data_IF_447524038521
#
_entry.id   IF_447524038521
#
_cell.length_a   1.000
_cell.length_b   1.000
_cell.length_c   1.000
_cell.angle_alpha   90.00
_cell.angle_beta   90.00
_cell.angle_gamma   90.00
#
_symmetry.space_group_name_H-M   'P 1'
#
loop_
_entity.id
_entity.type
_entity.pdbx_description
1 polymer ?
#
# COMPACT_ATOMS: atom_id res chain seq x y z
N UNK A 1 10.49 27.58 -11.74
CA UNK A 1 11.47 26.65 -13.30
C UNK A 1 10.83 25.47 -13.07
N UNK A 2 10.72 24.51 -14.34
CA UNK A 2 9.98 23.30 -13.83
C UNK A 2 10.91 22.35 -14.26
N UNK A 3 10.76 21.02 -13.63
CA UNK A 3 11.18 19.88 -14.09
C UNK A 3 10.98 19.62 -14.71
N UNK A 4 12.17 19.37 -16.10
CA UNK A 4 12.13 18.45 -17.72
C UNK A 4 11.86 17.28 -17.72
N UNK A 5 12.21 16.71 -16.19
CA UNK A 5 11.74 14.72 -16.80
C UNK A 5 10.53 14.81 -15.69
N UNK A 6 9.86 15.19 -14.99
CA UNK A 6 8.88 15.09 -14.15
C UNK A 6 7.50 16.00 -14.53
N UNK A 7 7.74 17.51 -15.24
CA UNK A 7 6.79 18.26 -15.18
C UNK A 7 6.63 19.26 -13.68
N UNK A 8 7.39 18.98 -12.72
CA UNK A 8 7.24 19.17 -11.23
C UNK A 8 7.62 20.99 -11.22
N UNK A 9 6.95 21.99 -10.51
CA UNK A 9 7.72 23.29 -10.00
C UNK A 9 8.74 22.88 -9.09
N UNK A 10 10.11 23.43 -9.81
CA UNK A 10 11.06 23.89 -8.98
C UNK A 10 10.61 24.94 -7.58
N UNK A 11 11.17 24.86 -6.76
CA UNK A 11 11.53 25.98 -5.82
C UNK A 11 12.71 26.59 -6.30
N UNK A 12 13.12 27.69 -6.03
CA UNK A 12 14.02 28.33 -6.15
C UNK A 12 15.22 27.97 -5.04
N UNK A 13 16.02 27.42 -5.75
CA UNK A 13 17.54 27.00 -5.22
C UNK A 13 17.52 25.63 -4.68
N UNK A 14 16.09 24.98 -5.03
CA UNK A 14 16.18 23.69 -5.33
C UNK A 14 17.44 22.77 -5.66
N UNK A 15 18.14 22.20 -4.50
CA UNK A 15 18.79 21.12 -5.07
C UNK A 15 19.04 20.09 -5.66
N UNK A 16 17.59 19.66 -5.25
CA UNK A 16 17.11 18.62 -6.04
C UNK A 16 14.98 19.14 -6.42
N UNK A 17 15.08 17.82 -7.43
CA UNK A 17 13.55 18.12 -7.84
C UNK A 17 13.01 17.70 -6.85
N UNK A 18 11.89 18.30 -6.53
CA UNK A 18 10.69 17.70 -5.35
C UNK A 18 9.84 16.72 -5.64
N UNK A 19 9.62 16.22 -7.28
CA UNK A 19 8.70 15.13 -7.89
C UNK A 19 9.70 14.03 -8.35
N UNK A 20 10.68 14.30 -8.59
CA UNK A 20 11.48 13.03 -9.12
C UNK A 20 12.87 12.69 -8.79
N UNK A 21 13.42 13.82 -7.52
CA UNK A 21 14.56 13.70 -6.98
C UNK A 21 15.93 13.96 -8.20
N UNK A 22 15.60 14.23 -9.30
CA UNK A 22 17.00 14.32 -10.17
C UNK A 22 17.52 15.97 -9.43
N UNK A 23 18.87 15.47 -9.91
CA UNK A 23 19.85 16.95 -9.27
C UNK A 23 19.45 18.18 -9.94
N UNK A 24 19.28 19.24 -9.75
CA UNK A 24 19.44 20.44 -10.04
C UNK A 24 20.37 21.29 -10.07
N UNK A 25 21.19 21.64 -11.16
CA UNK A 25 22.87 22.17 -11.18
C UNK A 25 22.72 23.52 -11.17
N UNK A 26 23.80 24.54 -10.79
CA UNK A 26 23.53 26.30 -10.59
C UNK A 26 23.17 27.22 -11.78
N UNK A 27 22.79 26.24 -12.68
CA UNK A 27 22.43 27.22 -14.32
C UNK A 27 20.98 26.72 -14.87
N UNK A 28 20.26 26.40 -13.73
CA UNK A 28 18.93 25.26 -14.63
C UNK A 28 19.12 23.84 -15.55
N UNK A 29 20.65 23.70 -15.89
CA UNK A 29 20.83 22.66 -16.03
C UNK A 29 20.53 21.47 -15.48
N UNK A 30 20.12 20.37 -15.43
CA UNK A 30 19.69 18.79 -15.21
C UNK A 30 20.61 18.05 -15.78
N UNK A 31 21.83 18.08 -14.71
CA UNK A 31 22.88 16.75 -15.14
C UNK A 31 22.17 15.48 -15.24
N UNK A 32 22.08 14.82 -16.89
CA UNK A 32 22.09 13.55 -16.49
C UNK A 32 23.38 12.39 -16.15
N UNK A 33 22.88 12.61 -15.16
CA UNK A 33 24.38 11.41 -14.42
C UNK A 33 23.71 9.92 -15.40
N UNK A 34 24.54 9.75 -16.56
CA UNK A 34 24.70 8.35 -16.84
C UNK A 34 24.12 7.76 -17.35
N UNK A 35 22.75 8.28 -17.54
CA UNK A 35 21.73 7.32 -18.41
C UNK A 35 22.41 7.00 -20.04
N UNK A 36 22.85 6.13 -20.01
CA UNK A 36 23.08 5.03 -20.90
C UNK A 36 21.76 5.11 -21.43
N UNK A 37 21.15 5.30 -22.56
CA UNK A 37 19.56 4.50 -22.92
C UNK A 37 19.40 3.34 -22.55
N UNK A 38 18.77 3.27 -21.51
CA UNK A 38 18.35 2.15 -20.99
C UNK A 38 17.33 1.30 -22.08
N UNK A 39 17.36 -0.23 -22.86
CA UNK A 39 16.39 -0.58 -23.52
C UNK A 39 16.10 -1.67 -22.71
N UNK A 40 15.02 -2.50 -22.64
CA UNK A 40 13.88 -3.07 -22.31
C UNK A 40 15.30 -4.87 -22.26
N UNK A 41 15.59 -5.48 -21.46
CA UNK A 41 16.73 -6.59 -21.54
C UNK A 41 15.70 -7.61 -22.16
N UNK A 42 14.67 -7.63 -22.04
CA UNK A 42 13.42 -8.95 -23.14
C UNK A 42 13.30 -8.49 -24.18
N UNK A 43 12.72 -7.22 -24.74
CA UNK A 43 12.09 -7.08 -25.43
C UNK A 43 12.76 -5.36 -26.87
N UNK A 44 13.79 -4.94 -26.13
CA UNK A 44 14.83 -4.36 -26.86
C UNK A 44 14.29 -2.32 -26.14
N UNK A 45 12.54 -2.85 -26.14
CA UNK A 45 12.48 -1.36 -26.30
C UNK A 45 12.60 -0.37 -25.21
N UNK A 46 12.59 1.26 -25.49
CA UNK A 46 13.37 2.41 -24.87
C UNK A 46 12.07 2.55 -24.15
N UNK A 47 10.91 2.06 -24.23
CA UNK A 47 9.71 2.99 -23.67
C UNK A 47 9.64 2.45 -22.62
N UNK A 48 10.39 2.64 -21.26
CA UNK A 48 10.76 2.69 -20.00
C UNK A 48 9.90 3.67 -19.27
N UNK A 49 8.89 3.03 -18.32
CA UNK A 49 8.70 4.45 -17.66
C UNK A 49 9.18 4.04 -16.07
N UNK A 50 9.51 5.12 -15.25
CA UNK A 50 10.30 5.01 -14.30
C UNK A 50 8.61 4.99 -13.18
N UNK A 51 9.41 3.53 -12.29
CA UNK A 51 8.48 3.05 -11.61
C UNK A 51 8.49 3.91 -9.83
N UNK A 52 9.89 3.95 -10.06
CA UNK A 52 10.39 3.75 -9.05
C UNK A 52 11.96 4.27 -8.79
N UNK A 53 12.96 4.90 -7.64
CA UNK A 53 14.27 4.81 -7.99
C UNK A 53 15.21 3.93 -8.11
N UNK A 54 15.78 4.21 -9.48
CA UNK A 54 16.09 2.84 -10.76
C UNK A 54 15.49 1.91 -10.48
N UNK A 55 14.17 1.40 -10.64
CA UNK A 55 13.43 0.79 -11.49
C UNK A 55 12.30 1.49 -12.75
N UNK A 56 12.67 0.14 -13.52
CA UNK A 56 11.89 1.13 -14.52
C UNK A 56 10.92 -0.47 -15.29
N UNK A 57 9.92 0.27 -15.36
CA UNK A 57 8.82 -0.61 -15.94
C UNK A 57 8.76 -0.83 -17.50
N UNK A 58 9.42 -1.67 -18.25
CA UNK A 58 9.07 -1.62 -19.66
C UNK A 58 7.30 -1.98 -20.18
N UNK A 59 6.62 -0.36 -21.03
CA UNK A 59 5.79 -0.09 -21.40
C UNK A 59 5.29 -1.23 -21.97
N UNK A 60 6.07 -1.66 -23.08
CA UNK A 60 5.71 -2.84 -24.02
C UNK A 60 5.57 -4.55 -23.89
N UNK A 61 6.21 -4.79 -22.71
CA UNK A 61 6.11 -6.08 -22.63
C UNK A 61 6.10 -6.65 -20.80
N UNK A 62 6.06 -5.38 -19.91
CA UNK A 62 5.81 -5.22 -18.33
C UNK A 62 7.10 -5.57 -17.95
N UNK A 63 8.58 -6.14 -18.25
CA UNK A 63 9.94 -6.42 -17.86
C UNK A 63 10.27 -5.24 -16.91
N UNK A 64 10.32 -5.44 -15.65
CA UNK A 64 11.09 -4.54 -14.74
C UNK A 64 12.73 -4.78 -14.80
N UNK A 65 13.31 -3.61 -14.97
CA UNK A 65 14.44 -3.25 -14.84
C UNK A 65 15.06 -2.27 -13.78
N UNK A 66 16.16 -2.90 -13.25
CA UNK A 66 17.19 -2.16 -11.97
C UNK A 66 18.21 -1.42 -12.35
N UNK A 67 18.44 -0.15 -12.36
CA UNK A 67 19.93 0.08 -12.17
C UNK A 67 20.70 -0.07 -11.71
N UNK A 68 21.83 -0.80 -11.91
CA UNK A 68 22.85 -1.28 -11.04
C UNK A 68 23.76 -0.19 -10.12
N UNK A 69 22.99 0.84 -8.85
CA UNK A 69 23.67 1.30 -8.01
C UNK A 69 24.44 -0.42 -7.46
N UNK A 70 25.53 -0.02 -7.14
CA UNK A 70 26.00 -0.88 -6.17
C UNK A 70 26.11 -0.82 -4.63
N UNK A 71 24.72 -1.47 -3.91
CA UNK A 71 24.63 -1.14 -2.66
C UNK A 71 25.12 -2.63 -2.39
N UNK A 72 26.43 -2.56 -1.53
CA UNK A 72 27.12 -3.18 -0.73
C UNK A 72 25.86 -4.24 0.60
N UNK A 73 26.04 -5.61 0.71
CA UNK A 73 25.37 -6.38 1.48
C UNK A 73 25.00 -6.00 2.42
N UNK A 74 26.35 -5.24 3.07
CA UNK A 74 26.53 -4.30 4.37
C UNK A 74 25.47 -2.90 4.74
N UNK A 75 25.11 -2.75 3.39
CA UNK A 75 24.48 -1.40 3.21
C UNK A 75 23.18 -1.86 3.18
N UNK A 76 22.50 -2.58 2.57
CA UNK A 76 21.42 -3.15 2.40
C UNK A 76 20.93 -3.76 4.14
N UNK A 77 21.75 -4.11 4.54
CA UNK A 77 21.43 -4.59 5.89
C UNK A 77 20.96 -3.20 6.81
N UNK A 78 22.07 -2.56 6.75
CA UNK A 78 22.21 -1.25 7.55
C UNK A 78 20.77 -0.48 7.23
N UNK A 79 20.27 -0.56 6.19
CA UNK A 79 19.17 0.17 5.14
C UNK A 79 18.02 -0.86 5.97
N UNK A 80 17.63 -1.58 5.82
CA UNK A 80 17.02 -2.82 6.46
C UNK A 80 16.64 -2.63 8.16
N UNK A 81 18.11 -2.45 8.70
CA UNK A 81 17.72 -2.10 10.50
C UNK A 81 17.21 -1.04 10.46
N UNK A 82 17.22 0.24 9.36
CA UNK A 82 16.77 1.50 9.77
C UNK A 82 15.29 1.66 9.22
N UNK A 83 14.81 1.03 8.57
CA UNK A 83 13.50 0.91 8.30
C UNK A 83 12.52 -0.35 9.17
N UNK A 84 13.41 -1.05 10.10
CA UNK A 84 12.37 -1.97 11.11
C UNK A 84 12.17 -0.66 12.39
N UNK A 85 13.47 0.04 12.69
CA UNK A 85 13.04 0.68 13.73
C UNK A 85 12.38 1.95 13.45
N UNK A 86 12.39 2.45 12.19
CA UNK A 86 10.73 3.69 11.54
C UNK A 86 10.14 3.18 11.33
N UNK A 87 9.71 2.01 10.86
CA UNK A 87 8.57 0.87 11.05
C UNK A 87 7.78 0.78 12.40
N UNK A 88 8.32 0.54 13.58
CA UNK A 88 8.29 0.25 14.60
C UNK A 88 8.02 1.93 15.42
N UNK A 89 8.21 2.88 15.96
CA UNK A 89 8.09 4.30 15.39
C UNK A 89 7.01 4.41 15.30
N UNK A 90 6.73 4.22 13.92
CA UNK A 90 5.29 4.97 13.14
C UNK A 90 4.09 4.08 13.77
N UNK A 91 4.26 2.93 14.12
CA UNK A 91 2.81 1.51 15.09
C UNK A 91 2.92 2.54 16.63
N UNK A 92 4.54 3.43 17.01
CA UNK A 92 4.07 3.68 18.27
C UNK A 92 3.19 5.06 18.44
N UNK A 93 3.29 6.01 17.30
CA UNK A 93 2.42 7.38 16.56
C UNK A 93 0.86 6.24 16.35
N UNK A 94 1.03 5.57 15.84
CA UNK A 94 -0.61 4.81 15.44
C UNK A 94 -1.52 4.29 16.37
N UNK A 95 -0.63 3.71 17.93
CA UNK A 95 -1.22 3.51 18.69
C UNK A 95 -1.84 4.70 19.87
N UNK A 96 -0.91 5.71 19.76
CA UNK A 96 -1.44 6.78 20.20
C UNK A 96 -2.49 8.10 19.56
N UNK A 97 -2.71 7.22 18.46
CA UNK A 97 -3.65 8.17 17.61
C UNK A 97 -2.79 8.99 16.83
N UNK A 98 -1.69 9.43 16.78
CA UNK A 98 -1.11 10.53 16.36
C UNK A 98 -0.43 10.30 14.69
N UNK A 99 -1.53 10.25 13.93
CA UNK A 99 -1.67 9.53 12.55
C UNK A 99 -0.80 10.86 11.57
N UNK A 100 -0.27 11.83 12.46
CA UNK A 100 0.48 12.70 11.51
C UNK A 100 1.90 12.57 12.00
N UNK A 101 2.75 12.53 12.82
CA UNK A 101 3.59 11.92 13.32
C UNK A 101 4.00 10.39 12.60
N UNK A 102 2.85 9.35 12.73
CA UNK A 102 2.90 8.08 11.98
C UNK A 102 3.21 8.61 10.50
N UNK A 103 2.51 8.99 9.35
CA UNK A 103 2.59 9.50 8.03
C UNK A 103 3.98 9.47 7.78
N UNK A 104 4.57 11.00 8.52
CA UNK A 104 5.44 11.17 8.26
C UNK A 104 7.07 10.14 8.44
N UNK A 105 7.21 9.71 9.49
CA UNK A 105 7.74 8.19 9.90
C UNK A 105 7.69 7.36 8.66
N UNK A 106 6.48 7.06 8.02
CA UNK A 106 6.40 6.73 6.95
C UNK A 106 6.73 6.62 5.54
N UNK A 107 6.79 8.21 5.56
CA UNK A 107 7.44 9.14 4.31
C UNK A 107 8.56 8.86 4.42
N UNK A 108 9.50 8.95 5.35
CA UNK A 108 10.96 8.77 5.45
C UNK A 108 11.23 7.26 5.12
N UNK A 109 10.68 6.38 5.85
CA UNK A 109 10.63 4.73 5.61
C UNK A 109 10.39 4.81 3.88
N UNK A 110 9.71 5.07 3.50
CA UNK A 110 9.43 4.99 1.74
C UNK A 110 10.30 5.27 1.07
N UNK A 111 11.32 6.63 1.25
CA UNK A 111 12.25 6.87 0.98
C UNK A 111 13.70 5.79 1.07
N UNK A 112 13.23 4.94 1.98
CA UNK A 112 14.89 3.99 2.32
C UNK A 112 13.92 2.21 1.50
N UNK A 113 12.52 2.24 1.61
CA UNK A 113 12.42 1.11 1.63
C UNK A 113 11.13 1.21 0.64
N UNK A 114 11.04 1.90 -0.66
CA UNK A 114 10.24 2.27 -1.85
C UNK A 114 8.74 1.03 -1.78
N UNK A 115 9.43 0.05 -2.12
CA UNK A 115 8.53 -0.80 -2.35
C UNK A 115 8.16 -2.17 -1.22
N UNK A 116 8.74 -1.99 -0.58
CA UNK A 116 8.09 -2.87 0.66
C UNK A 116 6.67 -2.75 1.19
N UNK A 117 6.25 -4.11 1.27
CA UNK A 117 4.74 -3.72 1.06
C UNK A 117 4.43 -3.42 2.04
N UNK A 118 4.72 -3.67 3.33
CA UNK A 118 4.56 -3.08 4.80
C UNK A 118 4.55 -1.65 4.74
N UNK A 119 5.22 -1.21 4.50
CA UNK A 119 5.81 0.69 4.09
C UNK A 119 4.34 0.95 3.52
N UNK A 120 3.75 -0.02 2.32
CA UNK A 120 3.06 0.37 1.11
C UNK A 120 1.70 1.04 1.54
N UNK A 121 1.72 -0.30 2.55
CA UNK A 121 -0.12 -0.56 3.01
C UNK A 121 0.12 0.24 4.67
N UNK A 122 0.98 0.62 5.15
CA UNK A 122 1.26 1.59 6.09
C UNK A 122 0.62 3.06 6.05
N UNK A 123 1.38 3.32 5.02
CA UNK A 123 0.92 5.06 4.23
C UNK A 123 0.02 4.88 3.89
N UNK A 124 -0.65 3.76 2.99
CA UNK A 124 -2.00 3.71 3.01
C UNK A 124 -2.93 4.32 3.79
N UNK A 125 -2.61 3.09 5.23
CA UNK A 125 -3.31 3.24 5.74
C UNK A 125 -3.44 4.36 6.82
N UNK A 126 -2.73 5.07 6.89
CA UNK A 126 -1.94 6.29 7.42
C UNK A 126 -2.77 7.39 6.79
N UNK A 127 -2.90 7.30 5.63
CA UNK A 127 -3.68 8.55 4.56
C UNK A 127 -5.07 8.00 4.51
N UNK A 128 -5.74 6.70 4.69
CA UNK A 128 -7.05 6.42 4.91
C UNK A 128 -7.16 7.20 6.24
N UNK A 129 -6.79 6.78 7.47
CA UNK A 129 -7.27 6.95 8.56
C UNK A 129 -7.28 8.96 8.87
N UNK A 130 -6.47 9.72 8.07
CA UNK A 130 -6.99 11.04 7.41
C UNK A 130 -7.62 11.52 6.65
N UNK A 131 -8.34 10.49 6.12
CA UNK A 131 -9.21 10.55 5.31
C UNK A 131 -9.00 11.34 4.05
N UNK A 132 -7.55 11.45 3.25
CA UNK A 132 -7.62 11.34 2.27
C UNK A 132 -7.41 9.72 1.36
N UNK A 133 -8.48 9.40 1.54
CA UNK A 133 -8.87 8.01 0.68
C UNK A 133 -8.14 7.65 -0.88
N UNK A 134 -8.14 8.92 -1.62
CA UNK A 134 -7.75 9.19 -2.82
C UNK A 134 -6.04 8.22 -2.70
N UNK A 135 -5.18 8.99 -1.83
CA UNK A 135 -3.87 8.89 -1.34
C UNK A 135 -3.70 7.53 -1.01
N UNK A 136 -4.51 6.91 -0.33
CA UNK A 136 -4.67 5.75 0.66
C UNK A 136 -4.31 4.72 -0.87
N UNK A 137 -5.22 4.78 -1.66
CA UNK A 137 -5.58 4.49 -2.77
C UNK A 137 -4.64 4.24 -3.79
N UNK A 138 -3.79 5.22 -3.93
CA UNK A 138 -2.72 5.54 -4.67
C UNK A 138 -1.49 4.34 -4.07
N UNK A 139 -1.27 4.45 -2.76
CA UNK A 139 -0.22 3.20 -2.18
C UNK A 139 -0.51 2.08 -2.76
N UNK A 140 -2.12 1.84 -2.37
CA UNK A 140 -2.93 0.54 -2.00
C UNK A 140 -2.78 0.03 -3.93
N UNK A 141 -2.62 0.65 -4.85
CA UNK A 141 -2.54 0.53 -6.22
C UNK A 141 -0.89 -0.07 -6.27
N UNK A 142 0.01 0.89 -6.41
CA UNK A 142 1.62 0.15 -6.13
C UNK A 142 1.85 -1.13 -5.79
N UNK A 143 0.96 -1.35 -4.13
CA UNK A 143 1.13 -2.34 -3.65
C UNK A 143 0.34 -3.90 -4.61
N UNK A 144 -0.75 -3.29 -5.30
CA UNK A 144 -1.19 -4.26 -6.10
C UNK A 144 -0.70 -4.39 -7.10
N UNK A 145 0.30 -3.79 -7.63
CA UNK A 145 0.93 -4.45 -9.20
C UNK A 145 2.30 -4.85 -8.61
N UNK A 146 2.73 -4.65 -7.22
CA UNK A 146 4.07 -5.08 -6.86
C UNK A 146 3.77 -6.77 -6.53
N UNK A 147 2.51 -6.73 -5.42
CA UNK A 147 2.36 -7.71 -4.47
C UNK A 147 0.71 -8.22 -4.99
N UNK A 148 -0.03 -9.08 -6.49
CA UNK A 148 -0.83 -9.11 -6.34
C UNK A 148 -1.37 -10.48 -5.74
N UNK A 149 -0.77 -11.22 -5.05
CA UNK A 149 -1.57 -12.00 -4.35
C UNK A 149 -0.86 -11.86 -2.85
N UNK A 150 -1.00 -10.70 -2.06
CA UNK A 150 -1.16 -9.87 -1.13
C UNK A 150 -2.65 -9.93 -0.51
N UNK A 151 -3.72 -10.98 -0.14
CA UNK A 151 -4.59 -10.59 0.53
C UNK A 151 -4.81 -8.73 1.38
N UNK A 152 -3.68 -9.35 2.06
CA UNK A 152 -3.57 -7.38 2.76
C UNK A 152 -4.17 -6.26 1.65
N UNK A 153 -3.74 -6.36 0.94
CA UNK A 153 -3.70 -5.45 -0.64
C UNK A 153 -5.32 -5.43 -0.60
N UNK A 154 -5.95 -6.43 -1.36
CA UNK A 154 -7.24 -6.10 -1.57
C UNK A 154 -8.38 -5.94 -0.20
N UNK A 155 -7.61 -6.11 1.35
CA UNK A 155 -8.62 -5.67 2.00
C UNK A 155 -8.40 -4.51 2.12
N UNK A 156 -7.45 -3.93 2.25
CA UNK A 156 -7.60 -2.66 2.22
C UNK A 156 -8.50 -1.71 1.48
N UNK A 157 -7.95 -2.10 -0.04
CA UNK A 157 -8.81 -1.27 -0.84
C UNK A 157 -9.97 -1.82 -1.00
N UNK A 158 -10.70 -2.21 -0.24
CA UNK A 158 -11.81 -3.17 -0.22
C UNK A 158 -12.23 -1.80 0.69
N UNK A 159 -11.71 -1.88 2.26
CA UNK A 159 -11.93 -1.09 3.13
C UNK A 159 -11.56 0.24 2.80
N UNK A 160 -11.02 1.20 1.61
CA UNK A 160 -11.45 2.23 1.16
C UNK A 160 -12.44 2.51 0.65
N UNK A 161 -12.81 1.28 -0.60
CA UNK A 161 -14.22 1.87 -0.87
C UNK A 161 -15.22 1.55 -0.08
N UNK A 162 -15.30 0.57 1.15
CA UNK A 162 -16.33 0.36 1.83
C UNK A 162 -16.73 2.29 2.64
N UNK A 163 -15.55 2.69 2.97
CA UNK A 163 -15.49 3.71 3.56
C UNK A 163 -16.03 5.22 3.00
N UNK A 164 -16.04 5.24 1.68
CA UNK A 164 -16.54 5.89 0.25
C UNK A 164 -17.99 5.48 -0.09
N UNK A 165 -18.74 4.31 0.65
CA UNK A 165 -20.04 4.32 0.28
C UNK A 165 -20.24 3.12 -0.66
N UNK A 166 -19.15 2.55 -1.38
CA UNK A 166 -19.14 2.17 -2.81
C UNK A 166 -18.95 0.52 -2.31
N UNK A 167 -19.92 0.14 -1.58
CA UNK A 167 -19.92 -1.13 -0.78
C UNK A 167 -20.18 -2.73 -2.24
N UNK A 168 -20.61 -2.37 -3.13
CA UNK A 168 -20.49 -3.03 -4.28
C UNK A 168 -19.19 -3.19 -4.91
N UNK A 169 -17.74 -2.05 -4.96
CA UNK A 169 -16.85 -2.46 -5.15
C UNK A 169 -15.79 -2.55 -4.09
N UNK A 170 -15.89 -2.71 -2.67
CA UNK A 170 -15.95 -2.76 -1.63
C UNK A 170 -16.02 -4.89 -1.63
N UNK A 171 -17.14 -5.24 -1.79
CA UNK A 171 -17.39 -6.48 -1.77
C UNK A 171 -16.28 -7.40 -3.30
N UNK A 172 -16.14 -6.50 -3.92
CA UNK A 172 -15.39 -7.41 -5.12
C UNK A 172 -13.71 -7.66 -4.67
N UNK A 173 -13.23 -6.69 -3.86
CA UNK A 173 -12.50 -6.48 -3.37
C UNK A 173 -11.81 -7.48 -2.31
N UNK A 174 -13.05 -7.40 -1.43
CA UNK A 174 -13.06 -8.34 -0.37
C UNK A 174 -12.99 -9.96 -1.14
N UNK A 175 -13.84 -10.48 -1.88
CA UNK A 175 -13.82 -11.62 -2.63
C UNK A 175 -12.66 -12.07 -2.89
N UNK A 176 -11.87 -11.26 -3.60
CA UNK A 176 -10.19 -11.07 -3.99
C UNK A 176 -9.31 -11.72 -2.72
N UNK A 177 -9.90 -11.03 -1.81
CA UNK A 177 -8.65 -11.26 -0.31
C UNK A 177 -8.97 -12.35 -0.32
N UNK A 178 -10.38 -12.60 0.18
CA UNK A 178 -10.92 -14.30 0.47
C UNK A 178 -10.44 -15.30 -0.31
N UNK A 179 -10.35 -15.31 -1.72
CA UNK A 179 -10.22 -16.38 -2.84
C UNK A 179 -8.52 -16.38 -2.83
N UNK A 180 -8.06 -15.46 -2.58
CA UNK A 180 -6.26 -15.86 -2.28
C UNK A 180 -6.22 -16.31 -0.62
N UNK A 181 -6.50 -15.90 0.53
CA UNK A 181 -6.46 -16.91 1.84
C UNK A 181 -7.06 -18.06 1.76
N UNK A 182 -8.26 -18.45 0.65
CA UNK A 182 -8.45 -19.85 0.94
C UNK A 182 -7.76 -20.52 -0.38
N UNK A 183 -7.24 -20.66 -0.95
CA UNK A 183 -6.26 -21.01 -2.03
C UNK A 183 -4.42 -21.48 -2.07
N UNK A 184 -4.23 -19.94 -0.77
CA UNK A 184 -3.06 -19.89 0.10
C UNK A 184 -3.26 -19.51 1.48
N UNK A 185 -3.57 -20.62 2.58
CA UNK A 185 -3.94 -19.96 3.80
C UNK A 185 -2.38 -19.86 4.31
N UNK A 186 -1.76 -20.04 3.74
CA UNK A 186 -0.46 -19.16 4.40
C UNK A 186 -0.03 -17.53 4.13
N UNK A 187 -0.62 -16.99 3.18
CA UNK A 187 -0.74 -15.79 2.37
C UNK A 187 -0.87 -14.60 3.60
N UNK A 188 -0.60 -14.93 4.33
CA UNK A 188 -1.48 -13.82 5.46
C UNK A 188 -1.34 -14.83 7.15
N UNK A 189 -1.55 -13.64 8.04
CA UNK A 189 -1.65 -14.18 9.38
C UNK A 189 -2.93 -14.28 9.77
N UNK A 190 -2.62 -15.06 10.51
CA UNK A 190 -3.96 -15.23 11.35
C UNK A 190 -5.14 -14.09 11.95
N UNK A 191 -4.32 -13.15 12.01
CA UNK A 191 -4.68 -11.63 12.57
C UNK A 191 -5.50 -10.81 11.18
N UNK A 192 -4.61 -11.03 9.88
CA UNK A 192 -5.17 -10.35 9.45
C UNK A 192 -6.22 -10.90 8.42
N UNK A 193 -6.40 -12.56 8.45
CA UNK A 193 -7.27 -13.22 8.16
C UNK A 193 -9.03 -13.33 8.74
N UNK A 194 -8.44 -13.30 9.86
CA UNK A 194 -10.34 -12.42 10.35
C UNK A 194 -10.69 -11.28 10.25
N UNK A 195 -9.39 -10.44 10.25
CA UNK A 195 -9.64 -8.68 9.79
C UNK A 195 -10.44 -9.37 8.26
N UNK A 196 -9.86 -9.49 7.63
CA UNK A 196 -10.79 -9.64 6.21
C UNK A 196 -12.24 -10.21 6.11
N UNK A 197 -12.15 -11.34 6.81
CA UNK A 197 -13.59 -11.91 6.94
C UNK A 197 -14.52 -11.16 7.87
N UNK A 198 -14.16 -10.08 8.73
CA UNK A 198 -14.80 -9.58 8.88
C UNK A 198 -15.36 -7.86 8.58
N UNK A 199 -14.09 -7.57 7.63
CA UNK A 199 -14.56 -6.52 6.51
C UNK A 199 -15.55 -7.15 5.81
N UNK A 200 -15.50 -8.28 5.56
CA UNK A 200 -15.96 -8.85 4.48
C UNK A 200 -17.78 -8.87 4.73
N UNK A 201 -17.58 -9.54 5.78
CA UNK A 201 -19.34 -9.61 6.75
C UNK A 201 -20.06 -8.49 6.90
N UNK A 202 -19.29 -7.66 7.17
CA UNK A 202 -19.57 -5.93 7.22
C UNK A 202 -20.25 -5.82 5.98
N UNK A 203 -19.27 -6.02 5.30
CA UNK A 203 -19.96 -5.46 3.53
C UNK A 203 -20.95 -5.98 3.02
N UNK A 204 -21.01 -7.39 3.36
CA UNK A 204 -21.93 -8.03 2.88
C UNK A 204 -23.82 -7.21 3.37
N UNK A 205 -23.42 -7.32 4.86
CA UNK A 205 -24.60 -6.77 5.53
C UNK A 205 -24.88 -5.38 5.09
N UNK A 206 -24.10 -4.65 4.85
CA UNK A 206 -24.81 -3.19 3.85
C UNK A 206 -25.10 -3.93 2.76
N UNK A 207 -24.43 -4.56 2.11
CA UNK A 207 -25.38 -4.94 0.95
C UNK A 207 -27.10 -5.50 1.04
N UNK A 208 -27.42 -6.14 2.13
CA UNK A 208 -28.97 -6.89 2.58
C UNK A 208 -28.01 -8.03 2.65
N UNK A 209 -27.41 -8.57 1.79
CA UNK A 209 -26.62 -10.18 1.87
C UNK A 209 -26.84 -10.59 3.38
N UNK A 210 -27.62 -10.96 4.68
CA UNK A 210 -27.68 -10.96 5.80
C UNK A 210 -27.71 -12.68 5.83
N UNK A 211 -27.51 -13.47 4.94
CA UNK A 211 -27.57 -14.56 4.88
C UNK A 211 -25.52 -14.74 5.02
N UNK A 212 -25.26 -14.21 4.17
CA UNK A 212 -23.54 -14.62 3.80
C UNK A 212 -22.96 -13.54 5.29
N UNK A 213 -23.30 -12.57 5.20
CA UNK A 213 -22.89 -11.71 6.30
C UNK A 213 -22.79 -12.49 7.77
N UNK A 214 -23.90 -13.20 8.08
CA UNK A 214 -23.45 -13.96 9.12
C UNK A 214 -22.52 -15.56 9.33
N UNK A 215 -22.98 -15.63 8.33
CA UNK A 215 -21.64 -17.02 7.75
C UNK A 215 -20.13 -16.64 7.83
N UNK A 216 -19.97 -15.49 7.15
CA UNK A 216 -18.30 -14.94 6.99
C UNK A 216 -17.87 -14.11 8.78
N UNK A 217 -19.15 -13.75 9.42
CA UNK A 217 -18.97 -12.81 10.48
C UNK A 217 -18.32 -14.38 11.28
N UNK A 218 -19.23 -15.51 11.18
CA UNK A 218 -18.72 -16.78 12.20
C UNK A 218 -17.65 -17.14 11.94
N UNK A 219 -17.16 -17.20 10.90
CA UNK A 219 -15.63 -17.49 10.54
C UNK A 219 -14.82 -16.76 10.71
N UNK A 220 -14.99 -15.05 10.89
CA UNK A 220 -13.93 -14.30 11.52
C UNK A 220 -13.77 -14.69 13.07
N UNK A 221 -14.87 -14.74 13.76
CA UNK A 221 -15.24 -15.09 14.85
C UNK A 221 -14.22 -16.04 15.07
N UNK A 222 -14.15 -17.64 14.82
CA UNK A 222 -13.53 -18.43 14.85
C UNK A 222 -12.11 -18.38 14.38
N UNK A 223 -11.62 -17.22 13.20
CA UNK A 223 -10.23 -16.80 13.13
C UNK A 223 -9.81 -15.65 14.29
N UNK A 224 -10.31 -15.27 15.73
CA UNK A 224 -9.88 -15.03 16.31
C UNK A 224 -10.39 -13.19 16.03
N UNK A 225 -11.37 -12.65 15.38
CA UNK A 225 -11.74 -11.62 15.07
C UNK A 225 -12.24 -10.84 16.23
N UNK A 226 -11.83 -9.52 16.87
CA UNK A 226 -12.34 -9.04 18.43
C UNK A 226 -13.68 -8.73 18.32
N UNK A 227 -13.87 -9.12 19.64
CA UNK A 227 -15.40 -9.29 20.20
C UNK A 227 -15.85 -8.15 19.76
N UNK A 228 -14.71 -6.97 20.38
CA UNK A 228 -15.77 -5.65 20.28
C UNK A 228 -16.11 -5.39 19.04
N UNK A 229 -15.35 -5.63 17.82
CA UNK A 229 -15.57 -5.33 16.36
C UNK A 229 -16.75 -6.26 15.92
N UNK A 230 -17.15 -7.40 16.17
CA UNK A 230 -17.92 -8.32 15.95
C UNK A 230 -19.47 -7.42 16.82
N UNK A 231 -19.32 -7.25 17.52
CA UNK A 231 -20.45 -6.41 18.91
C UNK A 231 -20.53 -5.58 17.88
N UNK A 232 -19.67 -4.60 17.10
CA UNK A 232 -19.99 -3.21 16.71
C UNK A 232 -20.87 -3.30 15.23
N UNK A 233 -20.74 -4.28 14.72
CA UNK A 233 -20.97 -5.05 13.34
C UNK A 233 -22.53 -5.66 13.29
N UNK A 234 -22.42 -6.55 14.37
CA UNK A 234 -23.95 -6.75 14.92
C UNK A 234 -25.06 -6.11 15.22
N UNK A 235 -24.61 -4.62 16.28
CA UNK A 235 -25.62 -3.34 16.79
C UNK A 235 -25.48 -2.38 15.28
N UNK A 236 -24.51 -2.73 14.44
CA UNK A 236 -25.16 -1.64 12.57
C UNK A 236 -26.04 -2.89 11.91
N UNK A 237 -25.97 -3.60 11.88
CA UNK A 237 -26.32 -4.61 11.30
C UNK A 237 -27.93 -5.41 11.65
N UNK A 238 -28.18 -5.19 13.08
CA UNK A 238 -29.51 -5.57 14.03
C UNK A 238 -28.97 -7.10 13.84
N UNK A 239 -28.14 -7.54 14.12
CA UNK A 239 -27.67 -9.30 14.21
C UNK A 239 -27.29 -9.23 15.82
N UNK A 240 -28.44 -8.84 16.43
CA UNK A 240 -28.10 -8.97 18.19
C UNK A 240 -28.09 -10.85 18.61
N UNK A 241 -28.46 -11.58 17.73
CA UNK A 241 -28.32 -12.93 18.31
C UNK A 241 -26.97 -13.44 17.68
N UNK A 242 -25.99 -12.77 17.51
CA UNK A 242 -24.43 -12.85 17.53
C UNK A 242 -23.37 -12.37 18.45
N UNK A 243 -24.41 -11.85 19.52
CA UNK A 243 -23.45 -10.90 20.06
C UNK A 243 -23.31 -11.39 21.61
N UNK A 244 -23.13 -12.80 21.66
CA UNK A 244 -22.86 -13.76 22.86
C UNK A 244 -21.84 -14.31 22.82
#
# INVERSE_FOLDING_TARGET
MFCIFCGAVLPDNAAFCPGCGAKVTGEGNLEKSHLHPMKCTSCGSSDLRNVYKGKYRCEHCGTILYTDEQNTSEDQEAVAAQVAVLLSEAVTFAEIKDYQNELRTLIKTMNLAPEDNTVLLRLGRAYWRLGSLEKAMEYYRIAEDLYPNDPSVYNNIGSTYFKSGHYAQAKEQYEKAVTIIVSDPMSACAEDVAITYGNYAYCLGKLGDMKNAKKYLSVAKEKGYSKDSIDTICRELHLFQFMI
#
